data_IF_455530889925
#
_entry.id   IF_455530889925
#
_cell.length_a   1.000
_cell.length_b   1.000
_cell.length_c   1.000
_cell.angle_alpha   90.00
_cell.angle_beta   90.00
_cell.angle_gamma   90.00
#
_symmetry.space_group_name_H-M   'P 1'
#
loop_
_entity.id
_entity.type
_entity.pdbx_description
1 polymer ?
#
# COMPACT_ATOMS: atom_id res chain seq x y z
N UNK A 1 15.03 16.70 -18.03
CA UNK A 1 14.69 16.47 -19.55
C UNK A 1 15.94 17.61 -20.32
N UNK A 2 15.92 18.51 -20.17
CA UNK A 2 17.19 19.02 -21.43
C UNK A 2 18.34 18.59 -21.28
N UNK A 3 18.58 18.47 -19.84
CA UNK A 3 20.13 17.78 -20.08
C UNK A 3 20.57 16.46 -19.83
N UNK A 4 19.55 15.69 -19.99
CA UNK A 4 19.58 14.21 -20.29
C UNK A 4 19.12 14.11 -21.75
N UNK A 5 18.68 15.10 -22.10
CA UNK A 5 18.89 15.17 -23.81
C UNK A 5 20.21 15.37 -24.65
N UNK A 6 21.13 16.14 -24.12
CA UNK A 6 22.41 16.96 -24.06
C UNK A 6 23.35 15.23 -23.54
N UNK A 7 22.82 14.58 -22.76
CA UNK A 7 23.88 13.52 -22.52
C UNK A 7 25.35 14.01 -21.44
N UNK A 8 24.70 14.86 -20.78
CA UNK A 8 25.07 15.83 -20.11
C UNK A 8 25.66 15.07 -18.57
N UNK A 9 26.54 14.97 -17.86
CA UNK A 9 27.05 14.30 -16.33
C UNK A 9 26.54 15.22 -15.91
N UNK A 10 25.00 15.11 -14.84
CA UNK A 10 24.73 16.08 -13.92
C UNK A 10 24.42 15.53 -12.47
N UNK A 11 24.51 16.17 -11.44
CA UNK A 11 24.32 15.95 -10.02
C UNK A 11 23.14 17.02 -9.73
N UNK A 12 21.99 16.17 -9.31
CA UNK A 12 20.90 17.16 -8.81
C UNK A 12 20.34 17.05 -7.28
N UNK A 13 20.59 17.49 -6.48
CA UNK A 13 20.36 17.55 -4.74
C UNK A 13 19.04 18.23 -4.63
N UNK A 14 17.98 17.06 -3.93
CA UNK A 14 16.71 18.44 -4.22
C UNK A 14 15.87 17.52 -2.17
N UNK A 15 15.26 18.24 -1.71
CA UNK A 15 14.25 17.52 -0.81
C UNK A 15 12.78 17.49 -1.05
N UNK A 16 12.41 17.52 -2.36
CA UNK A 16 11.45 16.99 -3.58
C UNK A 16 11.50 15.95 -3.28
N UNK A 17 11.23 14.92 -2.67
CA UNK A 17 10.87 13.20 -2.77
C UNK A 17 9.48 13.31 -3.89
N UNK A 18 8.64 13.83 -4.19
CA UNK A 18 7.64 13.50 -5.05
C UNK A 18 8.06 13.79 -6.53
N UNK A 19 9.34 14.22 -6.57
CA UNK A 19 10.20 14.45 -7.52
C UNK A 19 9.74 12.73 -8.61
N UNK A 20 10.06 11.64 -7.44
CA UNK A 20 10.32 10.44 -8.05
C UNK A 20 9.21 9.74 -8.57
N UNK A 21 7.66 10.23 -8.39
CA UNK A 21 6.04 10.19 -8.49
C UNK A 21 6.30 10.40 -9.86
N UNK A 22 6.54 11.59 -10.83
CA UNK A 22 6.64 11.84 -11.49
C UNK A 22 6.92 11.12 -12.90
N UNK A 23 5.76 10.82 -13.92
CA UNK A 23 6.73 9.97 -14.92
C UNK A 23 7.73 10.45 -16.03
N UNK A 24 7.72 11.85 -16.18
CA UNK A 24 8.52 12.76 -16.76
C UNK A 24 9.86 12.38 -16.34
N UNK A 25 10.19 11.62 -14.81
CA UNK A 25 11.27 11.56 -14.14
C UNK A 25 11.68 10.47 -14.19
N UNK A 26 10.18 9.20 -14.13
CA UNK A 26 10.53 8.05 -13.87
C UNK A 26 11.50 7.13 -15.48
N UNK A 27 10.67 7.85 -16.41
CA UNK A 27 10.75 7.42 -17.42
C UNK A 27 12.77 7.70 -18.21
N UNK A 28 13.35 8.37 -16.96
CA UNK A 28 14.63 8.40 -17.22
C UNK A 28 15.55 7.46 -17.07
N UNK A 29 15.58 6.55 -18.09
CA UNK A 29 16.13 5.42 -18.02
C UNK A 29 17.83 5.56 -17.39
N UNK A 30 18.56 6.84 -17.61
CA UNK A 30 20.22 6.86 -17.13
C UNK A 30 19.97 7.95 -15.56
N UNK A 31 18.69 8.00 -15.12
CA UNK A 31 18.68 8.20 -14.01
C UNK A 31 19.01 7.65 -12.79
N UNK A 32 20.03 7.87 -11.59
CA UNK A 32 20.00 7.33 -11.12
C UNK A 32 20.04 8.08 -9.25
N UNK A 33 18.75 7.06 -8.70
CA UNK A 33 18.29 8.06 -7.28
C UNK A 33 19.47 7.71 -6.36
N UNK A 34 20.01 8.34 -5.72
CA UNK A 34 21.17 8.34 -4.64
C UNK A 34 20.55 8.98 -3.47
N UNK A 35 20.19 8.63 -2.07
CA UNK A 35 20.25 9.81 -0.87
C UNK A 35 21.44 9.13 0.04
N UNK A 36 21.50 10.36 1.14
CA UNK A 36 22.37 10.30 2.22
C UNK A 36 21.13 9.77 3.42
N UNK A 37 21.80 9.47 4.21
CA UNK A 37 20.41 8.79 5.29
C UNK A 37 21.01 9.43 6.74
N UNK A 38 20.43 9.38 7.56
CA UNK A 38 20.18 10.30 9.05
C UNK A 38 19.42 9.46 10.10
N UNK A 39 19.74 9.24 11.10
CA UNK A 39 19.00 8.25 12.03
C UNK A 39 19.79 9.22 13.47
N UNK A 40 18.39 9.21 14.40
CA UNK A 40 18.55 9.91 15.56
C UNK A 40 18.63 8.54 16.34
N UNK A 41 19.54 8.21 17.31
CA UNK A 41 20.32 7.26 18.37
C UNK A 41 19.91 7.82 19.60
N UNK A 42 18.36 7.08 19.85
CA UNK A 42 17.82 7.47 21.15
C UNK A 42 18.85 6.88 22.57
N UNK A 43 19.27 6.09 22.61
CA UNK A 43 20.28 5.46 24.00
C UNK A 43 21.20 6.80 24.15
N UNK A 44 21.77 7.01 22.95
CA UNK A 44 23.17 7.97 23.18
C UNK A 44 22.43 9.48 23.25
N UNK A 45 21.46 9.76 22.68
CA UNK A 45 21.17 11.27 22.50
C UNK A 45 21.78 11.79 21.55
N UNK A 46 21.98 10.86 20.30
CA UNK A 46 22.57 11.45 19.15
C UNK A 46 21.93 11.78 17.65
N UNK A 47 22.06 12.59 16.59
CA UNK A 47 21.99 12.61 15.55
C UNK A 47 23.00 11.84 14.97
N UNK A 48 23.26 10.58 14.29
CA UNK A 48 23.83 10.13 12.99
C UNK A 48 23.93 10.68 12.08
N UNK A 49 24.84 11.01 11.06
CA UNK A 49 25.06 11.64 9.90
C UNK A 49 25.66 10.23 9.34
N UNK A 50 24.84 9.29 8.09
CA UNK A 50 25.67 8.76 7.22
C UNK A 50 25.86 9.47 5.90
N UNK A 51 27.65 9.66 5.92
CA UNK A 51 27.82 10.25 4.93
C UNK A 51 27.88 9.57 3.64
N UNK A 52 28.00 7.97 3.47
CA UNK A 52 28.00 7.21 2.39
C UNK A 52 26.88 7.66 1.51
N UNK A 53 26.94 7.78 0.27
CA UNK A 53 25.70 7.60 -0.83
C UNK A 53 25.27 6.42 -0.61
N UNK A 54 23.84 6.16 -0.38
CA UNK A 54 23.29 5.00 -0.52
C UNK A 54 22.27 4.92 -1.85
N UNK A 55 22.18 3.93 -2.33
CA UNK A 55 21.29 3.97 -3.58
C UNK A 55 19.82 3.92 -3.08
N UNK A 56 18.50 4.72 -3.89
CA UNK A 56 17.63 5.08 -3.84
C UNK A 56 17.07 6.44 -3.39
N UNK A 57 15.44 6.38 -2.75
CA UNK A 57 15.04 7.86 -2.64
C UNK A 57 15.29 8.62 -1.53
N UNK A 58 15.70 7.27 -0.25
CA UNK A 58 15.79 7.80 0.97
C UNK A 58 14.62 7.97 1.95
N UNK A 59 14.59 7.65 2.88
CA UNK A 59 13.58 8.34 4.11
C UNK A 59 12.99 9.29 4.18
N UNK A 60 11.66 9.84 4.49
CA UNK A 60 11.27 10.95 4.23
C UNK A 60 11.33 11.36 5.63
N UNK A 61 11.68 10.63 6.85
CA UNK A 61 11.72 10.90 8.39
C UNK A 61 12.51 11.84 8.74
N UNK A 62 13.69 12.49 7.91
CA UNK A 62 14.73 13.08 8.49
C UNK A 62 14.38 14.15 9.56
N UNK A 63 13.23 15.04 8.92
CA UNK A 63 12.84 15.98 9.58
C UNK A 63 12.19 15.99 10.93
N UNK A 64 11.80 14.67 10.94
CA UNK A 64 11.90 14.08 12.20
C UNK A 64 12.43 13.55 13.18
N UNK A 65 13.69 12.73 12.69
CA UNK A 65 14.65 12.44 13.64
C UNK A 65 15.42 13.59 13.87
N UNK A 66 15.84 15.08 13.17
CA UNK A 66 16.25 15.97 13.29
C UNK A 66 15.78 17.23 14.83
N UNK A 67 14.20 17.05 14.89
CA UNK A 67 12.79 17.44 15.39
C UNK A 67 13.38 17.14 17.13
N UNK A 68 13.31 15.72 16.74
CA UNK A 68 13.48 14.97 17.94
C UNK A 68 15.09 15.09 18.51
N UNK A 69 16.16 15.36 18.09
CA UNK A 69 17.32 15.93 18.47
C UNK A 69 17.19 17.27 18.88
N UNK A 70 16.38 18.23 19.07
CA UNK A 70 16.29 19.04 19.48
C UNK A 70 15.44 19.33 20.66
N UNK A 71 15.29 18.13 21.03
CA UNK A 71 14.22 17.92 22.32
C UNK A 71 12.75 18.37 21.86
N UNK A 72 12.21 18.87 20.75
CA UNK A 72 10.97 19.55 20.61
C UNK A 72 9.90 18.97 21.23
N UNK A 73 8.80 19.61 21.90
CA UNK A 73 8.36 18.94 22.76
C UNK A 73 7.36 17.50 21.69
N UNK A 74 7.15 16.49 22.97
CA UNK A 74 6.65 15.34 22.57
C UNK A 74 4.79 15.29 21.86
N UNK A 75 4.05 15.96 22.62
CA UNK A 75 2.96 16.06 21.78
C UNK A 75 3.15 16.39 20.47
N UNK A 76 4.07 17.69 20.37
CA UNK A 76 4.32 18.46 18.76
C UNK A 76 4.91 17.28 18.30
N UNK A 77 6.25 16.41 18.33
CA UNK A 77 6.62 15.06 17.44
C UNK A 77 5.16 14.43 17.20
N UNK A 78 4.52 13.71 17.91
CA UNK A 78 3.44 13.03 17.88
C UNK A 78 2.27 13.17 17.32
N UNK A 79 2.21 15.20 17.03
CA UNK A 79 1.27 15.37 16.20
C UNK A 79 1.57 14.92 14.67
N UNK A 80 2.94 15.65 14.74
CA UNK A 80 3.83 15.68 13.37
C UNK A 80 3.76 14.62 12.65
N UNK A 81 4.01 13.40 13.52
CA UNK A 81 4.26 12.11 13.08
C UNK A 81 3.11 11.54 12.73
N UNK A 82 1.70 11.36 12.93
CA UNK A 82 0.61 11.11 12.68
C UNK A 82 0.26 11.77 11.36
N UNK A 83 0.12 13.34 10.98
CA UNK A 83 0.19 14.25 10.15
C UNK A 83 0.97 13.53 8.67
N UNK A 84 2.43 13.65 8.97
CA UNK A 84 3.15 12.33 8.09
C UNK A 84 2.19 11.29 7.59
N UNK A 85 2.40 10.30 8.36
CA UNK A 85 1.34 8.96 8.09
C UNK A 85 0.49 9.36 7.19
N UNK A 86 -0.01 10.10 7.95
CA UNK A 86 -1.59 10.51 6.55
C UNK A 86 -1.34 10.85 5.36
N UNK A 87 -0.48 11.54 5.27
CA UNK A 87 -0.18 12.21 3.56
C UNK A 87 0.52 10.91 3.00
N UNK A 88 1.89 10.27 3.38
CA UNK A 88 2.31 9.04 2.96
C UNK A 88 1.60 8.00 2.87
N UNK A 89 0.27 7.72 2.57
CA UNK A 89 -0.63 6.70 2.97
C UNK A 89 0.07 5.26 3.52
N UNK A 90 0.88 5.68 4.48
CA UNK A 90 2.00 4.90 5.09
C UNK A 90 1.10 3.83 6.01
N UNK A 91 -0.04 3.53 6.09
CA UNK A 91 -0.75 3.14 7.02
C UNK A 91 -0.35 1.54 7.74
N UNK A 92 -0.18 1.54 8.39
CA UNK A 92 -0.07 0.31 9.32
C UNK A 92 -1.12 -0.20 8.70
N UNK A 93 -0.71 -2.18 8.40
CA UNK A 93 -1.86 -3.25 8.31
C UNK A 93 -3.09 -3.07 9.42
N UNK A 94 -2.71 -2.57 10.31
CA UNK A 94 -3.83 -2.62 11.76
C UNK A 94 -4.38 -1.36 11.77
N UNK A 95 -3.72 0.20 11.33
CA UNK A 95 -4.12 1.22 10.98
C UNK A 95 -5.44 1.16 9.76
N UNK A 96 -5.05 0.27 8.55
CA UNK A 96 -6.32 0.30 7.81
C UNK A 96 -7.39 -0.78 8.00
N UNK A 97 -6.97 -1.43 9.15
CA UNK A 97 -8.36 -1.73 10.03
C UNK A 97 -8.75 -1.22 10.39
N UNK A 98 -8.30 -0.20 10.83
CA UNK A 98 -8.94 1.29 12.05
C UNK A 98 -10.38 1.96 11.30
N UNK A 99 -9.86 2.02 9.88
CA UNK A 99 -10.91 2.98 9.17
C UNK A 99 -12.02 1.54 8.33
N UNK A 100 -12.20 0.41 8.91
CA UNK A 100 -13.13 -0.54 8.83
C UNK A 100 -14.31 -0.08 8.32
N UNK A 101 -13.59 0.26 6.87
CA UNK A 101 -14.66 -0.25 5.56
C UNK A 101 -15.05 -1.59 5.32
N UNK A 102 -16.57 -1.90 6.23
CA UNK A 102 -16.88 -3.06 5.73
C UNK A 102 -17.59 -3.56 4.48
N UNK A 103 -17.91 -4.81 4.36
CA UNK A 103 -18.64 -4.93 3.43
C UNK A 103 -20.75 -4.15 3.36
N UNK A 104 -20.57 -3.32 2.30
CA UNK A 104 -22.01 -3.69 2.27
C UNK A 104 -23.20 -4.78 2.39
N UNK A 105 -22.42 -5.87 2.09
CA UNK A 105 -23.43 -7.37 1.71
C UNK A 105 -22.63 -7.98 3.55
N UNK A 106 -21.95 -7.75 3.92
CA UNK A 106 -21.98 -8.39 4.85
C UNK A 106 -20.67 -7.35 6.23
N UNK A 107 -21.30 -7.28 7.45
CA UNK A 107 -20.20 -6.37 8.11
C UNK A 107 -19.03 -7.32 8.68
N UNK A 108 -19.13 -8.36 8.61
CA UNK A 108 -17.79 -9.15 9.25
C UNK A 108 -16.87 -9.38 7.78
N UNK A 109 -17.01 -8.49 7.16
CA UNK A 109 -16.24 -8.49 5.77
C UNK A 109 -15.87 -7.20 5.64
N UNK A 110 -14.29 -7.27 6.24
CA UNK A 110 -12.99 -6.37 6.00
C UNK A 110 -12.86 -5.73 4.57
N UNK A 111 -12.98 -4.67 4.29
CA UNK A 111 -12.42 -3.85 3.54
C UNK A 111 -11.30 -3.58 2.68
N UNK A 112 -9.75 -4.06 3.53
CA UNK A 112 -8.68 -3.54 3.78
C UNK A 112 -7.99 -3.72 2.49
N UNK A 113 -7.80 -4.82 2.09
CA UNK A 113 -6.98 -5.33 1.38
C UNK A 113 -7.93 -5.91 -0.06
N UNK A 114 -7.23 -5.63 -1.41
CA UNK A 114 -7.32 -6.94 -2.76
C UNK A 114 -6.70 -8.23 -2.58
N UNK A 115 -7.29 -9.13 -1.92
CA UNK A 115 -7.01 -10.86 -1.94
C UNK A 115 -6.31 -11.01 -3.49
N UNK A 116 -5.71 -10.74 -4.30
CA UNK A 116 -5.17 -11.14 -5.27
C UNK A 116 -3.89 -10.51 -5.48
N UNK A 117 -3.86 -9.25 -5.42
CA UNK A 117 -2.31 -8.26 -5.21
C UNK A 117 -2.58 -7.77 -4.02
N UNK A 118 -3.22 -7.37 -2.91
CA UNK A 118 -2.44 -6.73 -1.85
C UNK A 118 -2.91 -5.29 -1.73
N UNK A 119 -2.92 -4.42 -3.19
CA UNK A 119 -3.45 -3.11 -2.81
C UNK A 119 -4.89 -2.62 -2.57
N UNK A 120 -5.24 -1.68 -2.25
CA UNK A 120 -6.57 -0.84 -1.45
C UNK A 120 -8.13 -1.83 -1.92
N UNK A 121 -8.71 -2.75 -0.81
CA UNK A 121 -10.05 -3.03 -1.74
C UNK A 121 -11.28 -2.16 -1.74
N UNK A 122 -11.32 -1.70 -2.85
CA UNK A 122 -12.41 -1.00 -3.21
C UNK A 122 -13.82 -1.65 -3.59
N UNK A 123 -13.92 -2.96 -3.63
CA UNK A 123 -15.16 -3.39 -4.27
C UNK A 123 -15.42 -4.97 -3.67
N UNK A 124 -16.53 -5.13 -3.14
CA UNK A 124 -16.54 -6.69 -2.98
C UNK A 124 -17.02 -7.43 -3.96
N UNK A 125 -16.85 -8.32 -4.15
CA UNK A 125 -17.33 -9.35 -5.08
C UNK A 125 -17.80 -10.66 -4.74
N UNK A 126 -18.90 -11.22 -4.79
CA UNK A 126 -19.43 -12.69 -4.74
C UNK A 126 -18.98 -13.42 -5.64
N UNK A 127 -17.92 -14.63 -5.17
CA UNK A 127 -17.45 -15.55 -5.34
C UNK A 127 -18.19 -16.74 -6.66
N UNK A 128 -19.42 -16.92 -5.56
CA UNK A 128 -20.94 -17.44 -6.88
C UNK A 128 -21.83 -16.27 -7.07
N UNK A 129 -22.34 -15.69 -8.21
CA UNK A 129 -23.00 -15.11 -8.58
C UNK A 129 -24.32 -14.84 -8.01
N UNK A 130 -24.83 -13.52 -7.81
CA UNK A 130 -26.02 -13.08 -6.98
C UNK A 130 -27.34 -13.69 -8.18
N UNK A 131 -26.95 -14.10 -9.08
CA UNK A 131 -27.81 -14.30 -9.98
C UNK A 131 -28.17 -15.77 -9.99
N UNK A 132 -27.08 -16.59 -9.42
CA UNK A 132 -27.35 -17.87 -9.35
C UNK A 132 -28.28 -18.27 -7.53
N UNK A 133 -28.42 -17.12 -6.87
CA UNK A 133 -29.27 -17.33 -5.66
C UNK A 133 -30.39 -17.63 -6.04
N UNK A 134 -31.30 -18.86 -5.54
CA UNK A 134 -32.61 -18.96 -4.95
C UNK A 134 -33.12 -18.28 -4.05
N UNK A 135 -33.87 -17.51 -3.49
CA UNK A 135 -34.43 -16.67 -2.44
C UNK A 135 -33.31 -16.26 -1.53
N UNK A 136 -32.42 -15.59 -2.13
CA UNK A 136 -31.25 -14.86 -1.24
C UNK A 136 -30.30 -16.42 -1.03
N UNK A 137 -30.00 -17.58 -1.23
CA UNK A 137 -29.40 -18.81 -1.42
C UNK A 137 -28.63 -19.10 -2.20
N UNK A 138 -27.76 -19.41 -2.30
CA UNK A 138 -26.93 -20.46 -2.99
C UNK A 138 -26.85 -21.86 -2.71
N UNK A 139 -27.59 -22.62 -2.71
CA UNK A 139 -27.30 -24.15 -2.28
C UNK A 139 -28.38 -23.42 -0.87
N UNK A 140 -27.04 -23.98 0.09
CA UNK A 140 -27.54 -24.03 1.98
C UNK A 140 -26.57 -22.56 2.74
N UNK A 141 -26.16 -22.09 1.49
CA UNK A 141 -25.91 -20.61 2.12
C UNK A 141 -26.19 -19.57 1.66
N UNK A 142 -26.42 -18.78 2.65
CA UNK A 142 -26.60 -17.10 2.16
C UNK A 142 -25.71 -16.62 1.13
N UNK A 143 -26.16 -15.51 0.49
CA UNK A 143 -25.45 -15.22 -0.89
C UNK A 143 -24.78 -14.37 -0.29
N UNK A 144 -24.82 -13.38 0.48
CA UNK A 144 -24.29 -12.58 1.65
C UNK A 144 -22.77 -13.18 2.43
N UNK A 145 -23.21 -14.54 2.33
CA UNK A 145 -22.50 -15.31 3.45
C UNK A 145 -20.80 -15.15 3.47
N UNK A 146 -19.96 -14.79 4.15
CA UNK A 146 -18.40 -14.53 4.35
C UNK A 146 -17.47 -15.34 3.56
N UNK A 147 -18.06 -16.75 3.60
CA UNK A 147 -17.22 -17.45 2.50
C UNK A 147 -17.67 -17.20 1.19
N UNK A 148 -18.42 -16.42 0.52
CA UNK A 148 -18.95 -16.08 -0.83
C UNK A 148 -18.49 -14.77 -1.05
N UNK A 149 -17.70 -13.83 -0.43
CA UNK A 149 -17.50 -12.59 -0.78
C UNK A 149 -15.81 -12.36 -0.45
N UNK A 150 -15.55 -11.67 -1.45
CA UNK A 150 -13.87 -11.42 -1.51
C UNK A 150 -14.19 -9.92 -1.69
N UNK A 151 -12.90 -9.44 -1.10
CA UNK A 151 -12.53 -7.77 -1.24
C UNK A 151 -11.27 -7.75 -2.52
N UNK A 152 -11.82 -7.27 -3.42
CA UNK A 152 -11.25 -6.86 -4.51
C UNK A 152 -10.95 -5.28 -4.83
N UNK A 153 -9.65 -4.80 -5.44
CA UNK A 153 -9.86 -3.77 -6.17
C UNK A 153 -10.27 -3.34 -7.67
N UNK A 154 -10.82 -2.37 -8.10
CA UNK A 154 -11.48 -1.84 -9.31
C UNK A 154 -11.15 -2.44 -10.54
N UNK A 155 -9.42 -2.78 -10.49
CA UNK A 155 -8.84 -3.54 -11.86
C UNK A 155 -9.18 -4.75 -11.78
N UNK A 156 -9.06 -5.39 -10.79
CA UNK A 156 -8.96 -7.16 -10.74
C UNK A 156 -10.89 -7.51 -10.69
N UNK A 157 -11.57 -6.49 -9.55
CA UNK A 157 -12.63 -6.99 -9.89
C UNK A 157 -13.25 -6.97 -11.27
N UNK A 158 -12.59 -5.99 -12.43
CA UNK A 158 -13.65 -5.82 -13.68
C UNK A 158 -12.25 -6.92 -14.39
N UNK A 159 -11.46 -7.50 -14.24
CA UNK A 159 -10.87 -8.40 -14.38
C UNK A 159 -11.26 -9.95 -14.53
N UNK A 160 -11.93 -10.57 -13.12
CA UNK A 160 -13.10 -11.15 -13.13
C UNK A 160 -14.50 -11.34 -13.73
N UNK A 161 -14.87 -9.82 -13.89
CA UNK A 161 -16.43 -9.85 -14.96
C UNK A 161 -15.94 -9.99 -16.28
N UNK A 162 -14.68 -10.05 -16.91
CA UNK A 162 -14.43 -10.18 -18.02
C UNK A 162 -13.87 -11.55 -18.31
N UNK A 163 -13.73 -12.59 -17.14
CA UNK A 163 -13.07 -13.87 -17.27
C UNK A 163 -11.99 -14.30 -17.45
N UNK A 164 -10.76 -12.74 -17.19
CA UNK A 164 -9.70 -13.58 -17.28
C UNK A 164 -9.06 -13.77 -15.75
N UNK A 165 -9.70 -13.57 -14.68
CA UNK A 165 -9.20 -14.48 -13.63
C UNK A 165 -10.88 -15.22 -12.69
N UNK A 166 -10.79 -16.93 -13.37
CA UNK A 166 -11.64 -17.56 -13.12
C UNK A 166 -11.59 -18.60 -12.02
N UNK A 167 -12.57 -19.33 -11.14
CA UNK A 167 -12.15 -20.07 -10.69
C UNK A 167 -12.27 -20.03 -9.16
N UNK A 168 -12.46 -18.24 -8.67
CA UNK A 168 -12.29 -18.24 -7.36
C UNK A 168 -12.69 -19.24 -6.24
N UNK A 169 -11.93 -19.70 -5.65
CA UNK A 169 -12.32 -20.50 -4.59
C UNK A 169 -11.31 -20.04 -2.98
N UNK A 170 -11.78 -20.59 -2.13
CA UNK A 170 -10.98 -21.06 -0.77
C UNK A 170 -10.84 -22.10 -1.07
N UNK A 171 -9.89 -23.03 -0.47
CA UNK A 171 -9.36 -24.42 -0.13
C UNK A 171 -8.53 -24.47 1.22
N UNK A 172 -8.68 -25.86 1.65
CA UNK A 172 -8.08 -26.08 2.88
C UNK A 172 -7.02 -26.55 2.53
N UNK A 173 -5.78 -26.01 3.02
CA UNK A 173 -4.26 -26.70 2.85
C UNK A 173 -3.93 -27.26 4.68
N UNK A 174 -2.66 -27.70 4.84
CA UNK A 174 -2.12 -28.17 6.10
C UNK A 174 -1.65 -26.80 6.56
N UNK A 175 -1.69 -25.80 6.09
CA UNK A 175 -1.21 -24.77 6.99
C UNK A 175 -2.94 -23.14 6.96
N UNK A 176 -4.00 -24.18 6.67
CA UNK A 176 -4.92 -23.27 6.60
C UNK A 176 -5.50 -22.95 5.57
N UNK A 177 -6.76 -22.26 5.51
CA UNK A 177 -7.32 -21.56 4.45
C UNK A 177 -6.78 -20.79 3.62
N UNK A 178 -6.25 -21.32 2.33
CA UNK A 178 -6.02 -20.17 1.40
C UNK A 178 -6.92 -20.04 0.20
N UNK A 179 -6.69 -18.58 -0.36
CA UNK A 179 -7.14 -18.46 -1.91
C UNK A 179 -6.56 -18.40 -3.03
N UNK A 180 -7.68 -19.18 -4.34
CA UNK A 180 -6.74 -19.77 -5.18
C UNK A 180 -7.99 -19.33 -6.45
N UNK A 181 -7.43 -18.79 -7.31
CA UNK A 181 -7.90 -18.08 -8.24
C UNK A 181 -7.27 -19.04 -9.89
N UNK A 182 -8.02 -18.86 -11.28
CA UNK A 182 -7.12 -19.02 -12.42
C UNK A 182 -6.93 -18.08 -13.47
N UNK A 183 -5.60 -17.80 -14.05
CA UNK A 183 -5.71 -16.33 -14.60
C UNK A 183 -5.23 -16.40 -16.00
N UNK A 184 -5.66 -16.77 -16.85
CA UNK A 184 -5.60 -17.13 -18.70
C UNK A 184 -4.43 -15.51 -18.90
#
# INVERSE_FOLDING_TARGET
MKLNRLECLHIFATHLHQLTELKQINDIRTLICMHLSVTYDLDDDKLIYDRTLQPGNGSTVYGLEFAKSLHMDNEFIKGAEEIRKQLANEYSSLELLTKKRQSNYNKNLYMSSCVICGEEATETHHINEQNEADSGFIGHLAMSHLYNLIPLCSKHHHLVHQGKIKNLKFITTSKGIQFTFDQE
#
